data_IF_836377894145
#
_entry.id   IF_836377894145
#
_cell.length_a   1.000
_cell.length_b   1.000
_cell.length_c   1.000
_cell.angle_alpha   90.00
_cell.angle_beta   90.00
_cell.angle_gamma   90.00
#
_symmetry.space_group_name_H-M   'P 1'
#
loop_
_entity.id
_entity.type
_entity.pdbx_description
1 polymer ?
#
# COMPACT_ATOMS: atom_id res chain seq x y z
N UNK A 1 -22.27 13.21 13.26
CA UNK A 1 -22.35 12.43 14.53
C UNK A 1 -21.59 11.54 14.69
N UNK A 2 -21.23 10.64 13.74
CA UNK A 2 -20.46 9.35 13.46
C UNK A 2 -18.98 9.89 13.40
N UNK A 3 -18.42 11.39 12.74
CA UNK A 3 -16.85 11.21 12.39
C UNK A 3 -16.21 12.02 13.51
N UNK A 4 -16.41 12.00 14.81
CA UNK A 4 -15.63 11.96 16.25
C UNK A 4 -15.17 10.55 16.98
N UNK A 5 -15.92 9.52 16.42
CA UNK A 5 -15.80 8.41 17.02
C UNK A 5 -14.64 7.63 16.90
N UNK A 6 -14.31 7.45 15.78
CA UNK A 6 -13.75 6.82 14.90
C UNK A 6 -11.92 7.42 15.62
N UNK A 7 -11.43 9.04 15.58
CA UNK A 7 -10.63 9.41 15.75
C UNK A 7 -10.37 9.20 16.84
N UNK A 8 -10.91 8.67 18.10
CA UNK A 8 -11.06 8.65 19.14
C UNK A 8 -9.89 7.03 19.53
N UNK A 9 -10.21 6.09 18.82
CA UNK A 9 -10.30 4.87 18.94
C UNK A 9 -8.77 4.11 18.66
N UNK A 10 -7.89 5.24 17.57
CA UNK A 10 -6.75 4.84 17.33
C UNK A 10 -5.45 5.74 18.16
N UNK A 11 -6.24 6.31 18.95
CA UNK A 11 -4.57 7.07 20.01
C UNK A 11 -4.80 6.25 21.36
N UNK A 12 -5.16 4.83 21.56
CA UNK A 12 -5.16 3.98 22.81
C UNK A 12 -4.79 2.94 22.85
N UNK A 13 -4.02 2.79 21.92
CA UNK A 13 -2.98 1.35 21.99
C UNK A 13 -1.22 1.68 22.10
N UNK A 14 -1.15 2.24 22.85
CA UNK A 14 0.51 2.19 24.04
C UNK A 14 0.02 2.18 25.34
N UNK A 15 0.96 1.12 25.87
CA UNK A 15 0.49 0.83 26.87
C UNK A 15 -0.14 -0.29 27.30
N UNK A 16 -0.03 -1.62 27.18
CA UNK A 16 0.70 -2.60 28.38
C UNK A 16 1.40 -3.74 27.86
N UNK A 17 2.60 -3.66 28.32
CA UNK A 17 3.45 -5.21 28.90
C UNK A 17 4.23 -4.83 29.61
N UNK A 18 4.17 -3.89 30.98
CA UNK A 18 5.23 -4.01 31.68
C UNK A 18 4.76 -5.59 33.01
N UNK A 19 5.37 -6.64 32.35
CA UNK A 19 5.07 -7.60 33.43
C UNK A 19 6.05 -8.09 34.46
N UNK A 20 6.65 -7.27 35.65
CA UNK A 20 7.45 -8.25 36.89
C UNK A 20 8.72 -8.49 36.31
N UNK A 21 9.72 -7.68 37.03
CA UNK A 21 10.83 -7.67 37.52
C UNK A 21 11.01 -6.81 38.49
N UNK A 22 10.67 -7.73 40.35
CA UNK A 22 10.76 -6.34 41.23
C UNK A 22 11.71 -5.84 41.63
N UNK A 23 11.49 -4.77 42.48
CA UNK A 23 12.57 -3.88 42.52
C UNK A 23 14.15 -4.85 43.37
N UNK A 24 14.69 -5.49 43.29
CA UNK A 24 15.70 -5.98 44.21
C UNK A 24 16.38 -4.38 44.56
N UNK A 25 16.21 -3.68 45.67
CA UNK A 25 17.34 -2.72 46.28
C UNK A 25 18.53 -3.85 46.32
N UNK A 26 19.56 -2.95 45.90
CA UNK A 26 20.96 -3.76 45.90
C UNK A 26 21.23 -2.29 46.12
N UNK A 27 21.66 -2.12 47.47
CA UNK A 27 22.60 -1.22 47.82
C UNK A 27 24.18 -1.58 47.90
N UNK A 28 25.10 -0.75 47.76
CA UNK A 28 26.51 -0.91 47.82
C UNK A 28 27.49 -1.50 46.37
N UNK A 29 28.06 -0.36 46.23
CA UNK A 29 29.59 -0.63 45.24
C UNK A 29 29.33 -1.91 44.11
N UNK A 30 29.28 -1.89 42.92
CA UNK A 30 29.61 -2.03 41.84
C UNK A 30 29.16 -2.36 41.05
N UNK A 31 29.09 -1.17 39.88
CA UNK A 31 28.44 -0.98 37.95
C UNK A 31 29.34 -2.28 37.57
N UNK A 32 27.99 -3.26 38.38
CA UNK A 32 27.86 -4.83 37.49
C UNK A 32 28.30 -3.95 35.78
N UNK A 33 29.24 -4.57 35.41
CA UNK A 33 29.41 -4.65 33.65
C UNK A 33 28.34 -5.66 33.07
N UNK A 34 27.24 -5.17 32.97
CA UNK A 34 26.54 -6.21 32.07
C UNK A 34 26.69 -6.10 31.07
N UNK A 35 26.62 -7.48 30.51
CA UNK A 35 27.61 -7.95 29.32
C UNK A 35 26.68 -7.39 28.15
N UNK A 36 27.64 -6.19 27.37
CA UNK A 36 26.92 -5.40 26.75
C UNK A 36 27.06 -6.29 25.09
N UNK A 37 27.13 -6.94 25.07
CA UNK A 37 27.81 -7.98 24.15
C UNK A 37 26.10 -8.48 23.82
N UNK A 38 25.16 -8.76 24.70
CA UNK A 38 23.68 -9.52 24.99
C UNK A 38 22.74 -8.73 24.00
N UNK A 39 23.06 -7.47 24.69
CA UNK A 39 21.37 -6.31 24.44
C UNK A 39 21.68 -6.08 23.26
N UNK A 40 23.12 -5.83 22.98
CA UNK A 40 23.65 -5.27 21.14
C UNK A 40 23.21 -5.98 19.93
N UNK A 41 23.67 -7.86 20.51
CA UNK A 41 23.21 -8.44 19.51
C UNK A 41 21.54 -9.02 19.59
N UNK A 42 21.01 -8.85 20.82
CA UNK A 42 19.66 -8.83 20.87
C UNK A 42 18.84 -7.49 19.95
N UNK A 43 19.53 -6.55 20.29
CA UNK A 43 18.86 -5.42 19.69
C UNK A 43 19.05 -5.75 18.21
N UNK A 44 20.09 -5.75 17.49
CA UNK A 44 20.41 -6.53 15.44
C UNK A 44 19.27 -7.08 15.69
N UNK A 45 19.13 -8.09 15.99
CA UNK A 45 17.81 -9.27 16.00
C UNK A 45 16.46 -8.54 16.35
N UNK A 46 16.28 -7.73 17.00
CA UNK A 46 14.80 -7.28 17.46
C UNK A 46 14.46 -6.17 15.75
N UNK A 47 15.36 -5.47 15.95
CA UNK A 47 16.14 -4.44 14.81
C UNK A 47 15.19 -5.44 13.47
N UNK A 48 16.12 -6.09 12.97
CA UNK A 48 16.33 -7.13 12.03
C UNK A 48 13.69 -7.45 12.11
N UNK A 49 13.91 -7.92 12.93
CA UNK A 49 12.29 -8.82 12.72
C UNK A 49 11.35 -7.71 12.71
N UNK A 50 11.54 -6.24 13.46
CA UNK A 50 10.97 -5.47 13.24
C UNK A 50 10.70 -4.77 11.61
N UNK A 51 11.57 -4.95 11.12
CA UNK A 51 12.33 -4.46 9.77
C UNK A 51 11.32 -5.68 8.56
N UNK A 52 11.39 -6.71 8.97
CA UNK A 52 11.03 -7.71 8.01
C UNK A 52 9.30 -7.74 8.47
N UNK A 53 8.93 -7.18 9.39
CA UNK A 53 7.40 -7.09 9.48
C UNK A 53 6.96 -6.13 8.88
N UNK A 54 7.97 -5.00 8.49
CA UNK A 54 8.03 -3.47 7.92
C UNK A 54 7.92 -4.03 6.87
N UNK A 55 8.19 -4.44 6.06
CA UNK A 55 8.73 -5.04 4.55
C UNK A 55 7.65 -5.99 4.32
N UNK A 56 6.96 -6.53 4.47
CA UNK A 56 5.89 -7.74 4.61
C UNK A 56 4.65 -6.54 4.89
N UNK A 57 4.57 -5.45 5.76
CA UNK A 57 3.27 -5.04 5.20
C UNK A 57 3.08 -4.39 4.66
N UNK A 58 4.05 -3.42 3.96
CA UNK A 58 4.43 -2.45 2.83
C UNK A 58 3.76 -3.42 1.24
N UNK A 59 4.58 -4.56 1.23
CA UNK A 59 4.35 -5.58 0.36
C UNK A 59 2.90 -6.39 -0.19
N UNK A 60 2.03 -6.49 1.12
CA UNK A 60 0.50 -6.55 1.52
C UNK A 60 -0.28 -5.44 0.87
N UNK A 61 0.01 -4.34 1.39
CA UNK A 61 -0.32 -2.90 1.30
C UNK A 61 -0.29 -2.53 -0.16
N UNK A 62 0.91 -2.76 -1.02
CA UNK A 62 0.99 -2.73 -2.67
C UNK A 62 0.33 -3.38 -3.16
N UNK A 63 0.29 -5.48 -2.81
CA UNK A 63 -0.32 -5.81 -3.89
C UNK A 63 -2.61 -5.71 -3.30
N UNK A 64 -2.52 -5.52 -1.86
CA UNK A 64 -4.19 -5.02 -1.86
C UNK A 64 -4.43 -4.29 -2.90
N UNK A 65 -3.63 -3.13 -2.97
CA UNK A 65 -4.03 -2.12 -3.74
C UNK A 65 -4.35 -2.42 -5.41
N UNK A 66 -3.10 -3.35 -5.75
CA UNK A 66 -2.80 -3.32 -7.26
C UNK A 66 -4.02 -4.45 -7.50
N UNK A 67 -4.40 -5.69 -6.52
CA UNK A 67 -5.44 -6.73 -6.58
C UNK A 67 -7.07 -5.73 -6.63
N UNK A 68 -7.14 -5.12 -6.08
CA UNK A 68 -8.58 -4.13 -5.82
C UNK A 68 -8.78 -3.41 -6.90
N UNK A 69 -7.76 -2.80 -7.29
CA UNK A 69 -7.78 -2.34 -8.57
C UNK A 69 -7.84 -3.02 -9.89
N UNK A 70 -7.59 -4.18 -9.87
CA UNK A 70 -7.59 -5.70 -11.11
C UNK A 70 -8.96 -5.34 -11.18
N UNK A 71 -9.74 -5.77 -9.86
CA UNK A 71 -10.75 -6.12 -9.79
C UNK A 71 -11.63 -4.83 -10.32
N UNK A 72 -11.37 -3.69 -9.81
CA UNK A 72 -12.41 -3.24 -10.40
C UNK A 72 -12.59 -2.70 -11.80
N UNK A 73 -11.49 -2.75 -12.66
CA UNK A 73 -10.92 -2.73 -14.26
C UNK A 73 -12.21 -4.35 -14.27
N UNK A 74 -12.22 -5.14 -13.88
CA UNK A 74 -13.14 -6.33 -14.63
C UNK A 74 -14.27 -6.35 -14.35
N UNK A 75 -14.54 -5.70 -13.14
CA UNK A 75 -16.32 -5.37 -13.63
C UNK A 75 -16.43 -3.99 -14.07
N UNK A 76 -15.41 -3.47 -14.71
CA UNK A 76 -15.69 -2.46 -15.90
C UNK A 76 -15.67 -2.82 -17.11
N UNK A 77 -14.84 -4.40 -17.36
CA UNK A 77 -15.06 -4.87 -18.58
C UNK A 77 -16.29 -5.77 -18.58
N UNK A 78 -16.63 -5.78 -17.76
CA UNK A 78 -18.32 -6.74 -17.31
C UNK A 78 -19.52 -6.23 -17.80
N UNK A 79 -19.19 -4.74 -17.60
CA UNK A 79 -20.43 -3.76 -17.67
C UNK A 79 -20.22 -3.23 -18.80
N UNK A 80 -18.88 -2.90 -19.47
CA UNK A 80 -19.02 -3.23 -20.72
C UNK A 80 -20.11 -3.88 -21.77
N UNK A 81 -19.66 -5.26 -21.54
CA UNK A 81 -19.89 -5.86 -22.50
C UNK A 81 -21.82 -6.27 -22.00
N UNK A 82 -21.97 -5.63 -20.87
CA UNK A 82 -23.70 -6.09 -20.63
C UNK A 82 -24.42 -4.44 -21.12
N UNK A 83 -23.59 -3.46 -21.41
CA UNK A 83 -24.55 -2.17 -22.10
C UNK A 83 -24.24 -2.44 -23.47
N UNK A 84 -23.06 -3.11 -23.96
CA UNK A 84 -22.82 -3.49 -25.91
C UNK A 84 -24.09 -4.46 -26.18
N UNK A 85 -24.51 -5.19 -25.07
CA UNK A 85 -25.58 -6.78 -25.40
C UNK A 85 -26.95 -5.98 -25.51
N UNK A 86 -27.06 -4.99 -24.44
CA UNK A 86 -28.09 -4.21 -24.17
C UNK A 86 -28.44 -3.14 -25.53
N UNK A 87 -27.29 -2.52 -25.94
CA UNK A 87 -27.68 -1.81 -27.32
C UNK A 87 -28.08 -2.54 -28.23
N UNK A 88 -27.49 -4.08 -28.48
CA UNK A 88 -27.56 -4.65 -29.73
C UNK A 88 -29.23 -4.94 -29.56
N UNK A 89 -29.33 -5.56 -28.38
CA UNK A 89 -30.91 -6.24 -28.28
C UNK A 89 -32.15 -5.20 -28.78
N UNK A 90 -31.63 -4.01 -28.00
CA UNK A 90 -32.50 -2.78 -28.36
C UNK A 90 -33.01 -2.52 -29.87
N UNK A 91 -31.15 -2.80 -30.47
CA UNK A 91 -31.32 -2.21 -32.25
C UNK A 91 -32.14 -3.60 -32.45
N UNK A 92 -31.91 -4.75 -32.53
CA UNK A 92 -32.95 -5.84 -32.46
C UNK A 92 -34.72 -5.83 -32.28
N UNK A 93 -34.97 -5.22 -31.55
CA UNK A 93 -36.19 -4.78 -31.07
C UNK A 93 -37.19 -4.01 -31.85
N UNK A 94 -36.13 -2.82 -32.04
CA UNK A 94 -36.61 -1.26 -32.50
C UNK A 94 -36.30 -1.53 -34.40
N UNK A 95 -34.94 -2.50 -35.08
CA UNK A 95 -35.54 -2.44 -36.60
C UNK A 95 -36.49 -2.91 -36.71
N UNK A 96 -37.25 -3.86 -36.65
CA UNK A 96 -38.79 -4.35 -37.46
C UNK A 96 -39.82 -3.04 -36.70
N UNK A 97 -39.71 -2.39 -36.17
CA UNK A 97 -40.59 -1.08 -36.17
C UNK A 97 -40.46 -0.45 -37.09
N UNK A 98 -39.45 0.33 -37.73
CA UNK A 98 -39.49 0.88 -39.02
C UNK A 98 -39.89 0.55 -40.11
N UNK A 99 -40.51 -1.24 -40.50
CA UNK A 99 -41.29 -1.39 -41.58
C UNK A 99 -42.91 -1.87 -41.14
N UNK A 100 -43.07 -1.55 -39.76
CA UNK A 100 -45.01 -1.80 -39.50
C UNK A 100 -45.87 -1.01 -40.10
N UNK A 101 -45.20 0.62 -39.96
CA UNK A 101 -46.61 1.57 -40.42
C UNK A 101 -45.94 2.45 -40.11
N UNK A 102 -46.24 3.89 -41.14
CA UNK A 102 -45.98 5.36 -40.93
C UNK A 102 -45.58 5.98 -39.64
N UNK A 103 -46.92 5.37 -38.85
CA UNK A 103 -46.33 6.36 -37.10
C UNK A 103 -44.87 5.63 -36.39
N UNK A 104 -45.21 4.58 -36.49
CA UNK A 104 -43.95 3.26 -35.93
C UNK A 104 -42.55 3.91 -36.34
N UNK A 105 -42.79 3.97 -37.77
CA UNK A 105 -41.31 4.53 -38.63
C UNK A 105 -41.03 5.68 -38.34
N UNK A 106 -42.09 6.61 -38.11
CA UNK A 106 -41.58 8.21 -37.45
C UNK A 106 -41.09 8.31 -35.91
N UNK A 107 -41.58 7.09 -35.16
CA UNK A 107 -41.27 6.88 -34.02
C UNK A 107 -39.99 6.37 -33.53
N UNK A 108 -39.54 5.68 -34.60
CA UNK A 108 -37.82 4.89 -34.10
C UNK A 108 -37.20 6.12 -35.05
N UNK A 109 -37.32 6.57 -35.88
CA UNK A 109 -36.34 7.37 -36.92
C UNK A 109 -36.11 8.99 -35.52
N UNK A 110 -37.51 9.31 -34.94
CA UNK A 110 -36.89 10.38 -34.19
C UNK A 110 -36.30 9.79 -32.16
N UNK A 111 -36.46 8.95 -32.27
CA UNK A 111 -35.58 8.42 -31.25
C UNK A 111 -34.34 8.04 -31.32
N UNK A 112 -34.01 7.47 -32.79
CA UNK A 112 -32.48 6.56 -33.23
C UNK A 112 -31.16 7.38 -32.99
N UNK A 113 -31.57 8.59 -32.58
CA UNK A 113 -30.18 9.52 -32.23
C UNK A 113 -29.72 9.09 -30.69
N UNK A 114 -31.15 9.08 -30.20
CA UNK A 114 -30.71 9.23 -28.72
C UNK A 114 -30.04 7.98 -28.37
N UNK A 115 -30.34 6.86 -29.06
CA UNK A 115 -29.72 5.57 -29.00
C UNK A 115 -28.09 5.32 -28.77
N UNK A 116 -27.07 5.33 -28.35
CA UNK A 116 -25.90 4.93 -28.16
C UNK A 116 -25.97 3.99 -29.16
N UNK A 117 -24.58 4.50 -29.77
CA UNK A 117 -23.56 3.28 -30.84
C UNK A 117 -22.58 3.01 -29.89
N UNK A 118 -22.83 0.94 -30.22
CA UNK A 118 -22.02 0.52 -29.79
C UNK A 118 -20.27 0.88 -30.14
N UNK A 119 -20.12 1.20 -31.09
CA UNK A 119 -18.58 1.48 -31.45
C UNK A 119 -18.29 2.73 -30.49
N UNK A 120 -18.99 3.69 -30.29
CA UNK A 120 -18.54 4.66 -29.26
C UNK A 120 -18.67 4.16 -27.93
N UNK A 121 -19.40 3.80 -27.74
CA UNK A 121 -19.46 3.02 -25.99
C UNK A 121 -18.17 2.11 -26.10
N UNK A 122 -18.04 1.52 -26.81
CA UNK A 122 -16.98 0.50 -26.39
C UNK A 122 -15.80 0.96 -26.24
N UNK A 123 -15.33 2.17 -27.48
CA UNK A 123 -13.99 2.77 -27.14
C UNK A 123 -14.02 3.78 -26.30
N UNK A 124 -15.25 4.49 -25.34
CA UNK A 124 -14.49 5.59 -24.38
C UNK A 124 -14.66 4.66 -22.89
N UNK A 125 -15.06 3.16 -23.07
CA UNK A 125 -15.02 2.63 -22.01
C UNK A 125 -13.46 1.70 -21.82
N UNK A 126 -12.98 1.55 -23.20
CA UNK A 126 -11.81 1.02 -23.44
C UNK A 126 -10.84 2.05 -22.93
N UNK A 127 -11.54 3.62 -23.81
CA UNK A 127 -10.14 4.10 -23.35
C UNK A 127 -10.01 4.87 -21.71
N UNK A 128 -11.54 4.47 -20.83
CA UNK A 128 -11.21 4.37 -19.91
C UNK A 128 -10.53 3.74 -18.80
N UNK A 129 -10.77 2.27 -19.26
CA UNK A 129 -9.69 0.99 -18.37
C UNK A 129 -8.36 1.52 -19.15
N UNK A 130 -7.82 1.63 -19.89
CA UNK A 130 -6.56 1.78 -20.37
C UNK A 130 -6.25 3.38 -19.52
N UNK A 131 -6.34 4.08 -19.19
CA UNK A 131 -6.23 5.45 -18.25
C UNK A 131 -6.32 4.87 -16.92
N UNK A 132 -7.23 4.21 -16.83
CA UNK A 132 -7.22 3.41 -15.10
C UNK A 132 -5.75 2.58 -15.12
N UNK A 133 -5.86 1.72 -16.11
CA UNK A 133 -4.74 0.67 -15.59
C UNK A 133 -3.13 1.20 -15.56
N UNK A 134 -3.06 2.84 -16.25
CA UNK A 134 -1.78 3.88 -16.01
C UNK A 134 -1.97 4.83 -14.79
N UNK A 135 -2.83 5.08 -14.51
CA UNK A 135 -3.31 5.59 -12.95
C UNK A 135 -2.42 4.58 -12.01
N UNK A 136 -3.44 3.46 -12.03
CA UNK A 136 -2.94 2.01 -11.10
C UNK A 136 -1.44 2.02 -11.08
N UNK A 137 -0.74 1.59 -11.83
CA UNK A 137 1.01 1.32 -11.66
C UNK A 137 0.84 2.67 -11.61
N UNK A 138 0.58 4.24 -11.63
CA UNK A 138 1.53 5.23 -10.87
C UNK A 138 1.49 5.39 -9.82
N UNK A 139 0.31 5.00 -9.12
CA UNK A 139 -0.33 4.81 -8.03
C UNK A 139 0.65 4.19 -6.84
N UNK A 140 0.79 2.41 -7.37
CA UNK A 140 1.80 1.88 -6.59
C UNK A 140 3.40 2.43 -6.48
N UNK A 141 3.86 2.85 -7.78
CA UNK A 141 5.21 3.35 -7.88
C UNK A 141 5.77 3.50 -6.79
N UNK A 142 5.87 5.09 -6.88
CA UNK A 142 6.33 5.21 -5.11
C UNK A 142 6.70 4.24 -3.78
N UNK A 143 5.74 3.39 -3.61
CA UNK A 143 5.69 2.84 -2.31
C UNK A 143 6.77 1.29 -2.60
N UNK A 144 6.58 0.86 -4.11
CA UNK A 144 7.62 -0.02 -4.95
C UNK A 144 8.37 0.25 -4.52
N UNK A 145 9.18 1.82 -5.13
CA UNK A 145 10.77 2.38 -4.91
C UNK A 145 11.15 2.46 -3.61
N UNK A 146 9.98 2.64 -2.99
CA UNK A 146 10.54 2.77 -1.41
C UNK A 146 10.74 1.15 -0.73
N UNK A 147 10.11 0.57 -0.93
CA UNK A 147 10.02 -0.78 -0.48
C UNK A 147 11.25 -1.27 -1.20
N UNK A 148 11.76 -1.58 -2.20
CA UNK A 148 13.10 -1.81 -2.71
C UNK A 148 14.31 -0.98 -1.95
N UNK A 149 14.34 0.09 -2.05
CA UNK A 149 14.96 0.25 -1.49
C UNK A 149 15.59 0.35 0.27
N UNK A 150 14.44 0.33 0.73
CA UNK A 150 14.40 -0.28 1.93
C UNK A 150 15.06 -1.67 2.34
N UNK A 151 14.35 -2.61 1.31
CA UNK A 151 14.60 -4.15 1.16
C UNK A 151 16.40 -3.76 0.91
N UNK A 152 17.13 -3.47 0.07
CA UNK A 152 18.09 -3.61 -0.34
C UNK A 152 19.28 -2.59 0.70
N UNK A 153 18.68 -1.74 2.10
CA UNK A 153 19.69 -1.45 3.10
C UNK A 153 19.85 -2.67 4.09
N UNK A 154 18.71 -3.55 4.22
CA UNK A 154 18.73 -4.25 5.02
C UNK A 154 19.47 -5.26 4.98
N UNK A 155 19.02 -5.80 3.00
CA UNK A 155 20.07 -7.24 2.83
C UNK A 155 21.33 -6.89 2.80
N UNK A 156 21.52 -5.95 2.09
CA UNK A 156 23.30 -5.07 1.65
C UNK A 156 23.81 -3.90 2.49
N UNK A 157 23.28 -3.43 2.56
CA UNK A 157 24.02 -2.34 3.60
C UNK A 157 23.91 -2.53 5.01
N UNK A 158 23.27 -2.98 5.89
CA UNK A 158 22.93 -3.04 7.11
C UNK A 158 24.25 -3.94 7.63
N UNK A 159 24.03 -4.92 6.71
CA UNK A 159 24.94 -6.31 6.87
C UNK A 159 26.52 -5.53 6.45
N UNK A 160 26.73 -4.78 5.63
CA UNK A 160 28.15 -4.34 5.09
C UNK A 160 28.34 -3.13 6.74
N UNK A 161 27.42 -2.44 7.23
CA UNK A 161 27.47 -1.65 8.07
C UNK A 161 28.33 -1.87 9.78
N UNK A 162 27.22 -3.39 9.67
CA UNK A 162 27.41 -4.02 10.93
C UNK A 162 28.92 -4.57 10.82
N UNK A 163 29.22 -4.93 9.50
CA UNK A 163 30.32 -5.64 9.25
C UNK A 163 31.87 -4.65 9.62
N UNK A 164 31.21 -3.26 9.03
CA UNK A 164 32.28 -2.53 9.21
C UNK A 164 32.62 -2.05 10.69
N UNK A 165 31.18 -1.91 11.98
CA UNK A 165 31.49 -2.10 13.28
C UNK A 165 31.94 -2.96 13.64
N UNK A 166 32.08 -4.02 13.48
CA UNK A 166 32.79 -5.12 14.18
C UNK A 166 34.29 -5.17 14.07
N UNK A 167 34.78 -5.11 12.84
CA UNK A 167 36.46 -4.65 11.94
C UNK A 167 36.56 -3.18 12.90
N UNK A 168 36.17 -2.27 13.19
CA UNK A 168 36.76 -1.33 13.69
C UNK A 168 36.79 -1.09 14.89
N UNK A 169 35.88 -1.67 15.78
CA UNK A 169 35.90 -1.42 17.21
C UNK A 169 35.73 -3.05 17.85
N UNK A 170 36.54 -3.67 19.33
CA UNK A 170 36.49 -4.69 20.05
C UNK A 170 34.85 -4.66 20.56
N UNK A 171 34.83 -5.86 20.17
CA UNK A 171 33.28 -6.03 20.43
C UNK A 171 33.21 -7.45 21.76
N UNK A 172 33.02 -6.85 23.11
CA UNK A 172 31.90 -5.80 23.65
C UNK A 172 32.48 -4.41 23.57
N UNK A 173 32.38 -3.01 23.30
CA UNK A 173 32.47 -2.30 23.43
C UNK A 173 31.35 -0.68 23.04
N UNK A 174 31.64 0.38 23.87
CA UNK A 174 30.60 0.98 24.01
C UNK A 174 30.73 1.86 22.38
N UNK A 175 31.72 1.70 21.74
CA UNK A 175 32.02 2.51 20.30
C UNK A 175 31.58 1.53 19.53
N UNK A 176 31.51 -0.02 20.11
CA UNK A 176 31.02 -1.11 19.01
C UNK A 176 29.05 -0.66 19.06
N UNK A 177 28.44 -0.54 20.30
CA UNK A 177 27.11 -0.52 20.53
C UNK A 177 26.83 0.63 19.76
N UNK A 178 27.60 2.64 19.51
CA UNK A 178 27.32 3.34 19.16
C UNK A 178 27.48 3.08 17.58
N UNK A 179 28.51 2.68 17.24
CA UNK A 179 28.17 2.57 15.80
C UNK A 179 27.04 1.38 15.33
N UNK A 180 26.95 0.47 15.50
CA UNK A 180 25.25 -0.57 15.46
C UNK A 180 24.51 0.15 15.51
N UNK A 181 24.14 1.15 16.73
CA UNK A 181 22.89 1.96 16.72
C UNK A 181 23.21 3.05 14.98
N UNK A 182 24.18 3.48 15.23
CA UNK A 182 23.94 4.35 13.80
C UNK A 182 23.58 3.93 12.39
N UNK A 183 24.62 2.90 12.40
CA UNK A 183 23.66 1.55 11.54
C UNK A 183 22.64 0.82 11.25
N UNK A 184 22.24 0.70 12.38
CA UNK A 184 20.80 0.55 12.61
C UNK A 184 19.42 1.51 11.93
N UNK A 185 19.84 2.58 12.51
CA UNK A 185 18.82 4.15 12.29
C UNK A 185 18.98 4.60 10.98
N UNK A 186 19.93 4.37 10.53
CA UNK A 186 20.47 5.22 9.07
C UNK A 186 19.59 5.24 7.95
N UNK A 187 18.28 4.36 8.33
CA UNK A 187 17.52 4.31 7.09
C UNK A 187 16.50 4.94 7.57
N UNK A 188 15.76 5.49 9.16
CA UNK A 188 15.29 5.60 9.51
C UNK A 188 14.45 7.70 9.53
N UNK A 189 15.32 8.04 8.65
CA UNK A 189 15.61 9.07 8.46
C UNK A 189 15.38 9.88 6.88
N UNK A 190 14.12 10.35 6.21
CA UNK A 190 13.05 10.73 6.29
C UNK A 190 11.88 10.30 5.87
N UNK A 191 11.42 9.45 5.50
CA UNK A 191 10.80 8.92 4.19
C UNK A 191 9.54 8.20 4.84
N UNK A 192 8.79 7.54 6.30
CA UNK A 192 8.06 7.14 6.89
C UNK A 192 6.65 7.86 6.80
N UNK A 193 6.95 9.51 6.79
CA UNK A 193 5.84 10.59 7.33
C UNK A 193 5.13 10.80 5.83
N UNK A 194 5.87 10.54 4.66
CA UNK A 194 5.39 11.42 3.21
C UNK A 194 4.27 9.96 2.54
N UNK A 195 4.18 8.86 2.69
CA UNK A 195 3.45 7.78 2.11
C UNK A 195 2.03 7.96 2.43
N UNK A 196 1.52 8.22 3.56
CA UNK A 196 0.25 7.98 4.08
C UNK A 196 -0.05 9.25 3.62
N UNK A 197 -0.01 10.29 3.66
CA UNK A 197 -1.00 11.70 3.08
C UNK A 197 -1.69 11.87 1.60
N UNK A 198 -1.00 10.82 0.99
CA UNK A 198 -1.45 11.29 -0.56
C UNK A 198 -1.84 9.96 -1.07
N UNK A 199 -2.59 9.23 -0.17
CA UNK A 199 -3.70 8.34 -1.26
C UNK A 199 -5.11 8.71 -0.84
N UNK A 200 -5.35 9.56 0.32
CA UNK A 200 -6.68 9.98 1.19
C UNK A 200 -7.45 11.33 0.10
N UNK A 201 -6.50 11.70 -0.92
CA UNK A 201 -7.12 12.96 -1.61
C UNK A 201 -7.36 12.28 -3.43
N UNK A 202 -7.91 11.39 -3.51
CA UNK A 202 -8.40 10.64 -4.28
C UNK A 202 -9.66 9.72 -4.34
N UNK A 203 -10.80 10.29 -3.45
CA UNK A 203 -12.11 9.79 -2.91
C UNK A 203 -12.80 11.04 -2.93
N UNK A 204 -13.68 11.35 -4.21
CA UNK A 204 -14.67 12.45 -4.65
C UNK A 204 -13.73 13.59 -5.16
#
# INVERSE_FOLDING_TARGET
>A
FAKQVITALFVLQIIVNIAAQSPAIVNGDGIALWNVTTKTDDYIQENRRQYNATLQSYLNEINSIKNSLEDELLVLDKQKQLVLDTIQETNEKIDPLEVLSLPTKHCVQKYRTELPYASIVKEKVETCISSARSYATSIVSTPTSYYNSLNNYYNSDLRTNLNACAKSHANPSLNYTLCVTTAVSGYNIPHSKSIFITATSVVW
#
